data_IF_212695937553
#
_entry.id   IF_212695937553
#
_cell.length_a   1.000
_cell.length_b   1.000
_cell.length_c   1.000
_cell.angle_alpha   90.00
_cell.angle_beta   90.00
_cell.angle_gamma   90.00
#
_symmetry.space_group_name_H-M   'P 1'
#
loop_
_entity.id
_entity.type
_entity.pdbx_description
1 polymer ?
#
# COMPACT_ATOMS: atom_id res chain seq x y z
N UNK A 1 -17.35 -40.35 8.92
CA UNK A 1 -16.83 -39.72 9.83
C UNK A 1 -15.48 -38.84 9.15
N UNK A 2 -15.80 -37.21 10.02
CA UNK A 2 -15.11 -35.80 9.52
C UNK A 2 -13.63 -35.73 10.47
N UNK A 3 -12.74 -35.76 9.94
CA UNK A 3 -11.45 -35.88 10.77
C UNK A 3 -11.74 -33.93 11.65
N UNK A 4 -11.49 -34.11 12.97
CA UNK A 4 -11.27 -33.18 13.88
C UNK A 4 -9.99 -32.63 13.80
N UNK A 5 -9.60 -31.77 12.90
CA UNK A 5 -8.12 -30.99 13.29
C UNK A 5 -8.46 -29.94 14.08
N UNK A 6 -6.92 -30.31 14.71
CA UNK A 6 -6.48 -29.53 16.26
C UNK A 6 -6.57 -28.02 16.20
N UNK A 7 -7.89 -27.55 16.99
CA UNK A 7 -8.35 -26.23 17.53
C UNK A 7 -6.52 -25.60 17.61
N UNK A 8 -6.01 -25.04 17.15
CA UNK A 8 -4.89 -24.13 17.47
C UNK A 8 -5.08 -23.29 18.82
N UNK A 9 -4.40 -23.34 20.01
CA UNK A 9 -4.78 -22.53 20.94
C UNK A 9 -3.83 -21.24 20.41
N UNK A 10 -4.75 -20.23 20.27
CA UNK A 10 -4.89 -18.50 20.24
C UNK A 10 -3.71 -18.14 21.51
N UNK A 11 -3.80 -18.78 22.37
CA UNK A 11 -3.02 -17.92 24.28
C UNK A 11 -1.63 -18.57 24.03
N UNK A 12 -0.86 -19.15 23.40
CA UNK A 12 0.49 -19.54 23.51
C UNK A 12 1.42 -18.68 23.16
N UNK A 13 0.99 -17.43 22.30
CA UNK A 13 1.71 -16.60 22.00
C UNK A 13 2.07 -15.31 22.82
N UNK A 14 0.67 -15.09 23.40
CA UNK A 14 0.39 -14.17 24.60
C UNK A 14 1.21 -14.27 25.96
N UNK A 15 1.27 -16.01 26.18
CA UNK A 15 2.06 -15.99 27.68
C UNK A 15 3.49 -15.87 27.56
N UNK A 16 4.04 -16.40 26.41
CA UNK A 16 5.69 -16.16 25.95
C UNK A 16 5.91 -14.36 26.08
N UNK A 17 4.63 -13.65 25.76
CA UNK A 17 5.28 -12.20 25.86
C UNK A 17 5.25 -11.72 27.41
N UNK A 18 4.56 -12.42 28.37
CA UNK A 18 4.36 -11.89 29.48
C UNK A 18 5.83 -12.85 30.70
N UNK A 19 6.64 -13.76 30.24
CA UNK A 19 6.99 -14.57 30.66
C UNK A 19 8.13 -13.96 30.50
N UNK A 20 8.77 -13.19 29.83
CA UNK A 20 9.96 -12.58 29.67
C UNK A 20 10.24 -11.30 29.81
N UNK A 21 9.18 -10.57 30.31
CA UNK A 21 9.07 -9.05 31.16
C UNK A 21 9.98 -8.88 32.44
N UNK A 22 11.52 -8.75 32.15
CA UNK A 22 12.01 -8.56 33.52
C UNK A 22 11.31 -7.93 34.32
N UNK A 23 10.68 -8.45 35.84
CA UNK A 23 10.77 -7.74 36.51
C UNK A 23 11.31 -6.83 37.26
N UNK A 24 11.70 -5.42 36.33
CA UNK A 24 12.45 -4.39 36.60
C UNK A 24 11.33 -3.41 37.81
N UNK A 25 11.81 -3.74 38.81
CA UNK A 25 11.61 -3.33 39.77
C UNK A 25 11.67 -1.09 39.49
N UNK A 26 10.64 -0.58 38.92
CA UNK A 26 10.30 0.63 38.77
C UNK A 26 8.89 1.19 38.33
N UNK A 27 8.04 1.24 39.13
CA UNK A 27 6.81 1.54 38.65
C UNK A 27 6.15 1.66 36.73
N UNK A 28 6.20 0.46 36.73
CA UNK A 28 5.21 -0.07 35.43
C UNK A 28 4.35 -0.82 35.72
N UNK A 29 3.31 -0.78 36.91
CA UNK A 29 2.33 -1.54 37.41
C UNK A 29 0.85 -1.29 35.82
N UNK A 30 0.32 -1.88 35.71
CA UNK A 30 -1.37 -1.66 35.04
C UNK A 30 -1.80 -0.82 35.77
N UNK A 31 -2.36 0.02 34.69
CA UNK A 31 -3.05 1.09 35.68
C UNK A 31 -4.43 1.12 34.96
N UNK A 32 -5.69 1.16 35.64
CA UNK A 32 -6.98 2.18 34.97
C UNK A 32 -6.94 3.07 34.51
N UNK A 33 -6.90 3.21 32.77
CA UNK A 33 -7.02 4.65 32.65
C UNK A 33 -8.42 4.91 31.59
N UNK A 34 -9.15 6.28 31.75
CA UNK A 34 -10.13 6.61 31.10
C UNK A 34 -9.96 6.26 29.34
N UNK A 35 -10.90 5.95 28.93
CA UNK A 35 -10.63 5.28 27.54
C UNK A 35 -11.13 7.02 26.13
N UNK A 36 -11.30 7.94 26.97
CA UNK A 36 -11.10 9.10 26.81
C UNK A 36 -9.52 10.13 26.57
N UNK A 37 -8.92 9.39 27.46
CA UNK A 37 -7.60 9.87 27.88
C UNK A 37 -6.58 9.62 26.99
N UNK A 38 -7.12 8.73 26.24
CA UNK A 38 -5.92 7.57 25.21
C UNK A 38 -6.09 8.10 23.77
N UNK A 39 -5.55 8.80 23.03
CA UNK A 39 -5.47 9.02 21.96
C UNK A 39 -5.03 7.83 20.79
N UNK A 40 -5.63 7.76 19.52
CA UNK A 40 -5.10 6.57 18.49
C UNK A 40 -3.60 7.19 18.69
N UNK A 41 -2.60 6.38 17.93
CA UNK A 41 -1.33 6.74 17.63
C UNK A 41 -1.37 7.79 16.02
N UNK A 42 -0.76 8.90 15.82
CA UNK A 42 -0.63 9.56 15.24
C UNK A 42 -0.94 8.85 13.52
N UNK A 43 0.45 8.31 13.59
CA UNK A 43 0.26 7.69 12.00
C UNK A 43 0.24 6.36 12.18
N UNK A 44 -0.89 5.83 12.68
CA UNK A 44 -1.46 4.44 12.74
C UNK A 44 -1.23 3.75 11.30
N UNK A 45 -0.78 2.60 10.95
CA UNK A 45 -0.86 2.19 9.71
C UNK A 45 -2.07 1.09 9.53
N UNK A 46 -2.26 0.43 10.48
CA UNK A 46 -3.23 -0.50 10.69
C UNK A 46 -4.25 -0.45 10.59
N UNK A 47 -5.34 -1.10 9.83
CA UNK A 47 -7.00 -0.88 9.76
C UNK A 47 -6.88 -1.46 11.29
N UNK A 48 -8.67 -0.79 12.00
CA UNK A 48 -9.17 -1.83 12.81
C UNK A 48 -10.16 -2.36 12.55
N UNK A 49 -10.71 -3.60 13.16
CA UNK A 49 -11.66 -4.51 13.14
C UNK A 49 -12.87 -3.90 12.64
N UNK A 50 -13.59 -4.49 11.40
CA UNK A 50 -14.61 -4.43 11.35
C UNK A 50 -15.56 -5.26 11.29
N UNK A 51 -16.83 -5.35 11.06
CA UNK A 51 -18.07 -6.67 11.37
C UNK A 51 -17.93 -7.47 11.84
N UNK A 52 -18.01 -8.62 12.04
CA UNK A 52 -18.23 -9.65 12.52
C UNK A 52 -16.91 -10.26 13.69
N UNK A 53 -15.78 -9.95 13.43
CA UNK A 53 -14.84 -9.76 13.94
C UNK A 53 -14.40 -8.71 15.25
N UNK A 54 -15.00 -7.26 14.44
CA UNK A 54 -15.12 -6.08 15.48
C UNK A 54 -16.21 -6.53 16.77
N UNK A 55 -17.52 -7.14 15.87
CA UNK A 55 -18.81 -7.72 17.02
C UNK A 55 -18.22 -8.28 18.06
N UNK A 56 -17.98 -9.60 17.94
CA UNK A 56 -17.04 -10.70 18.71
C UNK A 56 -16.48 -10.14 19.77
N UNK A 57 -15.42 -9.18 19.44
CA UNK A 57 -14.52 -8.50 20.70
C UNK A 57 -15.36 -7.77 21.57
N UNK A 58 -16.54 -6.99 20.72
CA UNK A 58 -17.27 -5.97 21.57
C UNK A 58 -18.35 -6.70 22.94
N UNK A 59 -18.68 -7.91 22.09
CA UNK A 59 -19.44 -8.91 22.79
C UNK A 59 -18.34 -9.32 23.85
N UNK A 60 -17.45 -10.32 23.86
CA UNK A 60 -16.02 -10.48 24.30
C UNK A 60 -16.09 -9.71 25.64
N UNK A 61 -15.43 -8.20 25.45
CA UNK A 61 -15.26 -7.23 26.41
C UNK A 61 -16.32 -6.56 26.87
N UNK A 62 -17.50 -6.85 26.87
CA UNK A 62 -18.47 -6.33 27.27
C UNK A 62 -19.09 -7.96 28.84
N UNK A 63 -18.69 -8.68 28.47
CA UNK A 63 -18.39 -10.39 29.66
C UNK A 63 -17.78 -10.06 30.21
N UNK A 64 -16.53 -10.18 29.85
CA UNK A 64 -15.38 -10.62 30.55
C UNK A 64 -14.34 -8.92 31.01
N UNK A 65 -14.87 -8.18 30.70
CA UNK A 65 -14.30 -6.52 30.28
C UNK A 65 -12.95 -7.08 29.32
N UNK A 66 -11.92 -5.72 29.70
CA UNK A 66 -10.41 -5.83 28.77
C UNK A 66 -9.36 -6.69 29.63
N UNK A 67 -9.21 -8.35 29.03
CA UNK A 67 -8.43 -8.85 29.75
C UNK A 67 -6.63 -8.76 30.09
N UNK A 68 -6.30 -8.43 28.85
CA UNK A 68 -5.16 -8.02 28.08
C UNK A 68 -5.02 -6.62 28.00
N UNK A 69 -3.72 -5.55 29.04
CA UNK A 69 -4.01 -4.33 29.34
C UNK A 69 -3.11 -3.68 27.69
N UNK A 70 -3.96 -2.59 27.48
CA UNK A 70 -3.31 -2.16 26.77
C UNK A 70 -2.12 -1.30 26.16
N UNK A 71 -1.08 -0.85 25.93
CA UNK A 71 0.32 -0.12 25.89
C UNK A 71 -0.04 1.16 25.16
N UNK A 72 0.46 2.27 26.32
CA UNK A 72 0.20 3.26 25.78
C UNK A 72 1.54 4.34 26.12
N UNK A 73 1.61 5.08 25.67
CA UNK A 73 2.91 6.46 26.46
C UNK A 73 2.43 7.69 26.53
N UNK A 74 2.76 8.27 27.93
CA UNK A 74 2.51 9.25 28.02
C UNK A 74 2.84 10.39 26.82
N UNK A 75 2.20 11.50 26.49
CA UNK A 75 2.31 12.34 25.54
C UNK A 75 1.28 13.88 26.60
N UNK A 76 2.14 14.73 26.52
CA UNK A 76 1.50 15.51 27.25
C UNK A 76 -0.10 15.94 28.53
N UNK A 77 -0.89 16.57 28.41
CA UNK A 77 -1.67 15.92 29.36
C UNK A 77 -2.77 14.49 29.59
N UNK A 78 -2.34 13.67 28.45
CA UNK A 78 -3.09 12.21 27.77
C UNK A 78 -2.00 11.43 27.62
N UNK A 79 -2.38 10.49 27.05
CA UNK A 79 -1.49 8.87 26.50
C UNK A 79 -2.03 9.04 24.95
N UNK A 80 -0.80 8.36 24.15
CA UNK A 80 -1.49 8.03 22.97
C UNK A 80 -0.91 6.71 22.78
N UNK A 81 -1.77 5.68 22.27
CA UNK A 81 -2.03 4.04 22.09
C UNK A 81 -1.25 3.45 21.22
N UNK A 82 0.30 2.54 21.79
CA UNK A 82 1.37 2.00 21.19
C UNK A 82 0.63 0.53 20.50
N UNK A 83 -0.19 0.09 21.33
CA UNK A 83 -0.56 -1.64 21.19
C UNK A 83 -1.65 -2.12 22.06
N UNK A 84 -3.30 -2.25 21.21
CA UNK A 84 -4.55 -2.54 21.27
C UNK A 84 -5.52 -1.44 21.18
N UNK A 85 -5.20 -0.56 19.79
CA UNK A 85 -6.22 0.23 19.42
C UNK A 85 -7.71 -0.41 19.01
N UNK A 86 -7.62 -1.73 18.75
CA UNK A 86 -9.05 -2.67 18.33
C UNK A 86 -9.88 -2.96 19.95
N UNK A 87 -9.09 -3.29 21.09
CA UNK A 87 -9.53 -3.58 22.50
C UNK A 87 -10.12 -2.00 22.88
N UNK A 88 -9.85 -0.92 22.62
CA UNK A 88 -10.12 0.66 22.60
C UNK A 88 -11.38 0.66 21.95
N UNK A 89 -11.06 0.50 21.19
CA UNK A 89 -12.45 0.80 20.39
C UNK A 89 -13.52 -0.26 20.37
N UNK A 90 -13.10 -1.89 20.54
CA UNK A 90 -14.38 -2.49 21.36
C UNK A 90 -15.17 -2.15 22.83
N UNK A 91 -13.65 -1.54 23.76
CA UNK A 91 -14.13 -1.24 24.55
C UNK A 91 -14.93 -0.08 25.07
N UNK A 92 -14.90 1.21 24.32
CA UNK A 92 -16.04 2.07 23.63
C UNK A 92 -17.09 1.58 23.39
N UNK A 93 -17.25 0.96 22.59
CA UNK A 93 -18.45 0.36 21.92
C UNK A 93 -19.04 -0.96 23.04
N UNK A 94 -18.71 -1.36 23.82
CA UNK A 94 -18.93 -1.95 24.58
C UNK A 94 -19.63 -1.08 26.32
N UNK A 95 -19.25 0.09 26.11
CA UNK A 95 -19.54 1.07 27.27
C UNK A 95 -18.54 1.48 27.77
N UNK A 96 -17.70 0.93 28.68
CA UNK A 96 -16.42 1.13 29.30
C UNK A 96 -16.06 2.18 29.29
N UNK A 97 -15.57 2.90 30.50
CA UNK A 97 -15.04 4.04 30.83
C UNK A 97 -13.50 4.07 31.30
N UNK A 98 -13.38 2.89 31.32
CA UNK A 98 -11.92 2.74 31.75
C UNK A 98 -11.19 1.48 31.07
N UNK A 99 -9.79 1.10 30.76
CA UNK A 99 -9.54 0.32 30.66
C UNK A 99 -7.85 -0.06 30.94
N UNK A 100 -7.46 -1.46 31.16
CA UNK A 100 -6.40 -1.44 31.92
C UNK A 100 -5.36 -0.62 31.06
N UNK A 101 -4.25 -0.29 31.32
CA UNK A 101 -3.16 0.32 30.19
C UNK A 101 -1.70 -0.09 31.10
N UNK A 102 -0.69 -0.37 30.63
CA UNK A 102 0.75 -0.37 30.35
C UNK A 102 1.59 0.74 30.26
N UNK A 103 1.91 2.28 31.00
CA UNK A 103 2.60 3.26 30.73
C UNK A 103 3.53 3.18 30.69
N UNK A 104 4.19 3.07 29.03
CA UNK A 104 5.45 3.16 28.96
C UNK A 104 5.83 5.19 29.17
N UNK A 105 7.47 5.36 29.64
CA UNK A 105 7.42 7.04 29.59
C UNK A 105 8.68 7.20 28.99
N UNK A 106 8.94 8.24 28.82
CA UNK A 106 10.30 8.69 28.13
C UNK A 106 10.14 7.47 26.72
N UNK A 107 9.66 7.52 25.57
CA UNK A 107 9.70 6.51 24.09
C UNK A 107 9.80 8.03 22.91
N UNK A 108 10.67 8.06 22.59
CA UNK A 108 10.54 9.01 21.26
C UNK A 108 9.46 8.68 20.28
N UNK A 109 9.51 9.29 19.55
CA UNK A 109 8.24 8.94 18.18
C UNK A 109 9.03 8.03 17.46
N UNK A 110 10.19 7.76 16.96
CA UNK A 110 10.81 7.06 16.15
C UNK A 110 10.50 5.53 17.13
N UNK A 111 11.12 5.45 18.83
CA UNK A 111 10.86 4.25 19.53
C UNK A 111 9.54 3.82 19.33
N UNK A 112 8.21 4.90 19.82
CA UNK A 112 6.90 5.05 20.00
C UNK A 112 6.23 4.03 18.69
N UNK A 113 6.14 4.34 17.16
CA UNK A 113 6.44 3.73 15.86
C UNK A 113 6.75 2.17 15.60
N UNK A 114 8.01 2.14 16.36
CA UNK A 114 8.53 0.67 16.00
C UNK A 114 7.47 -0.12 16.77
N UNK A 115 7.22 0.28 18.52
CA UNK A 115 6.12 -0.47 18.91
C UNK A 115 4.90 -0.62 18.50
N UNK A 116 4.48 0.45 17.71
CA UNK A 116 3.12 0.11 16.78
C UNK A 116 3.42 -0.85 15.70
N UNK A 117 4.63 -1.30 14.97
CA UNK A 117 4.60 -1.98 14.18
C UNK A 117 5.50 -3.17 14.68
N UNK A 118 5.67 -3.45 15.58
CA UNK A 118 6.35 -4.96 16.24
C UNK A 118 4.75 -5.41 16.85
N UNK A 119 4.07 -4.81 17.52
CA UNK A 119 3.19 -5.28 18.08
C UNK A 119 2.52 -6.14 17.46
N UNK A 120 1.87 -5.24 16.26
CA UNK A 120 0.80 -5.69 15.60
C UNK A 120 1.76 -6.73 14.49
N UNK A 121 3.04 -6.64 14.09
CA UNK A 121 3.30 -8.18 13.57
C UNK A 121 3.35 -9.75 14.31
N UNK A 122 3.87 -9.14 15.15
CA UNK A 122 3.55 -10.18 16.64
C UNK A 122 2.22 -10.75 16.93
N UNK A 123 1.38 -9.94 16.45
CA UNK A 123 -0.21 -10.26 17.03
C UNK A 123 -1.24 -10.98 15.43
N UNK A 124 -0.53 -10.43 14.24
CA UNK A 124 -0.95 -10.63 13.26
C UNK A 124 0.15 -11.45 11.75
N UNK A 125 -0.41 -12.37 11.41
CA UNK A 125 0.40 -12.80 10.16
C UNK A 125 0.53 -11.86 9.27
N UNK A 126 1.85 -11.74 9.15
CA UNK A 126 2.19 -10.98 7.85
C UNK A 126 1.77 -11.05 6.16
N UNK A 127 1.14 -11.97 6.12
CA UNK A 127 0.61 -12.89 5.32
C UNK A 127 -0.91 -12.00 4.78
N UNK A 128 -1.56 -11.66 6.34
CA UNK A 128 -2.83 -11.30 6.25
C UNK A 128 -2.87 -10.04 6.63
N UNK A 129 -1.99 -8.81 6.51
CA UNK A 129 -1.65 -7.26 6.76
C UNK A 129 -2.14 -6.99 5.14
N UNK A 130 -2.94 -6.11 4.91
CA UNK A 130 -3.30 -5.19 3.70
C UNK A 130 -1.65 -4.51 3.19
N UNK A 131 -2.28 -4.44 1.73
CA UNK A 131 -0.67 -3.67 0.73
C UNK A 131 -0.45 -2.93 1.75
N UNK A 132 -0.83 -2.24 2.42
CA UNK A 132 -0.55 -0.73 2.96
C UNK A 132 0.29 -1.06 4.52
N UNK A 133 -0.54 -1.58 4.99
CA UNK A 133 0.45 -2.33 6.38
C UNK A 133 1.62 -3.08 6.00
N UNK A 134 1.58 -4.04 4.96
CA UNK A 134 2.46 -4.33 4.86
C UNK A 134 4.06 -3.59 4.16
N UNK A 135 3.65 -2.65 3.31
CA UNK A 135 4.08 -1.86 3.01
C UNK A 135 4.92 -0.36 4.40
N UNK A 136 3.96 -0.14 5.66
CA UNK A 136 4.38 0.06 6.27
C UNK A 136 5.80 -0.52 7.49
N UNK A 137 5.18 -1.90 7.49
CA UNK A 137 6.32 -2.99 8.70
C UNK A 137 7.32 -3.28 7.51
N UNK A 138 7.41 -3.13 6.49
CA UNK A 138 9.04 -3.42 5.69
C UNK A 138 9.69 -1.95 5.53
N UNK A 139 8.95 -0.71 5.42
CA UNK A 139 9.92 0.20 5.76
C UNK A 139 10.11 0.56 6.94
N UNK A 140 9.42 0.17 8.16
CA UNK A 140 10.26 0.13 9.52
C UNK A 140 11.19 -0.63 9.64
N UNK A 141 10.97 -1.53 9.46
CA UNK A 141 12.09 -2.83 9.54
C UNK A 141 13.43 -2.49 8.53
N UNK A 142 13.72 -1.89 7.25
CA UNK A 142 13.90 -1.38 6.42
C UNK A 142 15.46 -0.44 7.09
N UNK A 143 14.49 0.13 7.99
CA UNK A 143 15.06 1.57 8.45
C UNK A 143 15.83 1.44 9.49
N UNK A 144 15.47 0.27 10.54
CA UNK A 144 15.81 -0.53 11.67
C UNK A 144 17.27 -0.69 11.28
N UNK A 145 16.82 -1.60 10.13
CA UNK A 145 18.80 -2.48 9.72
C UNK A 145 19.83 -1.59 8.97
N UNK A 146 18.79 -0.61 8.67
CA UNK A 146 20.00 0.10 7.93
C UNK A 146 20.67 1.08 9.24
N UNK A 147 19.67 1.63 10.17
CA UNK A 147 20.39 2.40 11.48
C UNK A 147 21.77 1.49 12.31
N UNK A 148 20.76 0.14 12.08
CA UNK A 148 22.25 -1.02 13.13
C UNK A 148 23.32 -0.87 12.10
N UNK A 149 23.09 -0.89 10.70
CA UNK A 149 23.95 -0.82 9.70
C UNK A 149 25.02 -0.46 10.15
N UNK A 150 24.44 1.25 9.66
CA UNK A 150 25.49 2.42 10.02
C UNK A 150 26.16 2.10 11.60
N UNK A 151 25.77 1.74 12.60
CA UNK A 151 26.46 1.84 13.69
C UNK A 151 27.33 0.98 13.98
N UNK A 152 27.15 -0.35 13.05
CA UNK A 152 28.36 -1.07 13.11
C UNK A 152 29.35 -0.97 12.03
N UNK A 153 28.72 -0.36 10.68
CA UNK A 153 30.14 0.32 10.01
C UNK A 153 30.41 1.51 10.22
N UNK A 154 29.90 2.48 10.86
CA UNK A 154 30.65 3.23 11.75
C UNK A 154 32.26 2.75 12.64
N UNK A 155 31.69 1.34 13.59
CA UNK A 155 32.74 0.61 14.44
C UNK A 155 33.81 0.18 13.25
N UNK A 156 33.30 -0.29 11.88
CA UNK A 156 34.19 -1.14 10.96
C UNK A 156 34.92 0.22 10.46
N UNK A 157 34.38 1.19 9.90
CA UNK A 157 35.12 2.36 9.22
C UNK A 157 36.58 3.07 10.50
N UNK A 158 36.22 2.37 11.75
CA UNK A 158 37.13 3.05 12.76
C UNK A 158 38.32 2.21 12.56
N UNK A 159 38.02 0.80 12.13
CA UNK A 159 38.60 -0.77 12.70
C UNK A 159 39.61 -0.62 11.10
N UNK A 160 39.27 -0.20 9.75
CA UNK A 160 39.34 -0.73 8.43
C UNK A 160 39.55 1.03 7.80
N UNK A 161 40.91 1.86 7.96
CA UNK A 161 40.04 2.64 7.36
C UNK A 161 40.79 2.60 5.54
N UNK A 162 39.53 2.53 4.64
CA UNK A 162 39.72 3.05 3.71
C UNK A 162 38.88 1.38 2.52
N UNK A 163 37.53 1.46 2.42
CA UNK A 163 37.03 1.06 1.09
C UNK A 163 35.77 1.22 0.53
N UNK A 164 35.37 1.56 -0.61
CA UNK A 164 33.78 1.69 -0.96
C UNK A 164 33.19 0.64 -0.95
N UNK A 165 31.78 1.03 -0.82
CA UNK A 165 30.17 0.44 -0.52
C UNK A 165 29.53 0.34 -0.65
N UNK A 166 28.73 1.20 -1.05
CA UNK A 166 27.13 2.25 -0.31
C UNK A 166 25.99 1.71 -1.01
N UNK A 167 26.46 1.06 -2.08
CA UNK A 167 25.26 0.21 -3.02
C UNK A 167 25.15 -1.28 -2.33
N UNK A 168 26.05 -1.92 -1.94
CA UNK A 168 26.08 -3.33 -1.58
C UNK A 168 25.29 -3.36 -0.89
N UNK A 169 25.54 -2.86 0.19
CA UNK A 169 24.87 -2.66 1.88
C UNK A 169 23.34 -2.48 1.77
N UNK A 170 23.07 -1.72 0.50
CA UNK A 170 21.48 -1.25 0.25
C UNK A 170 20.90 -2.71 -0.35
N UNK A 171 21.70 -3.55 -1.31
CA UNK A 171 20.87 -4.60 -1.43
C UNK A 171 20.94 -5.84 -0.71
N UNK A 172 22.05 -5.84 0.17
CA UNK A 172 21.94 -7.39 1.51
C UNK A 172 21.03 -7.12 2.58
N UNK A 173 20.30 -5.76 3.20
CA UNK A 173 19.78 -5.32 3.85
C UNK A 173 18.32 -5.75 3.32
N UNK A 174 17.94 -5.57 1.94
CA UNK A 174 16.34 -5.77 1.59
C UNK A 174 16.39 -7.28 1.08
N UNK A 175 17.62 -8.49 0.79
CA UNK A 175 17.74 -9.34 0.95
C UNK A 175 17.45 -10.17 1.64
N UNK A 176 18.21 -9.99 3.00
CA UNK A 176 18.05 -10.24 4.20
C UNK A 176 16.55 -10.01 5.04
N UNK A 177 15.58 -9.42 5.01
CA UNK A 177 14.37 -8.75 4.94
C UNK A 177 13.52 -9.63 4.03
N UNK A 178 14.11 -10.05 2.99
CA UNK A 178 13.29 -10.62 1.97
C UNK A 178 13.13 -12.33 2.18
N UNK A 179 14.14 -12.82 2.86
CA UNK A 179 14.33 -14.08 3.19
C UNK A 179 13.23 -14.08 4.09
N UNK A 180 13.15 -13.28 5.37
CA UNK A 180 12.66 -13.03 6.55
C UNK A 180 10.96 -13.27 6.31
N UNK A 181 10.17 -12.43 5.35
CA UNK A 181 9.26 -12.33 4.84
C UNK A 181 8.70 -12.84 3.35
N UNK A 182 9.70 -13.91 2.99
CA UNK A 182 9.59 -14.99 2.08
C UNK A 182 9.22 -14.28 0.52
N UNK A 183 9.80 -12.83 0.67
CA UNK A 183 9.82 -11.87 -0.61
C UNK A 183 11.00 -11.37 -1.34
N UNK A 184 10.80 -11.01 -3.00
CA UNK A 184 12.02 -10.58 -3.35
C UNK A 184 12.69 -9.01 -2.58
N UNK A 185 14.51 -9.36 -2.68
CA UNK A 185 14.42 -7.49 -2.25
C UNK A 185 13.24 -6.25 -3.60
N UNK A 186 13.36 -6.81 -5.07
CA UNK A 186 12.30 -6.20 -5.69
C UNK A 186 11.12 -5.92 -4.69
N UNK A 187 10.78 -6.57 -4.88
CA UNK A 187 9.14 -6.61 -3.85
C UNK A 187 8.96 -5.80 -2.91
N UNK A 188 10.04 -6.10 -1.99
CA UNK A 188 10.36 -5.32 -0.93
C UNK A 188 11.00 -3.71 -1.13
N UNK A 189 11.05 -3.32 -2.22
CA UNK A 189 11.57 -2.39 -2.56
C UNK A 189 10.57 -1.06 -3.03
N UNK A 190 9.18 -2.32 -3.95
CA UNK A 190 7.97 -1.51 -4.36
C UNK A 190 7.25 -1.43 -3.11
N UNK A 191 6.83 -2.31 -2.36
CA UNK A 191 5.96 -1.88 -0.71
C UNK A 191 6.67 -0.77 -0.32
N UNK A 192 8.04 -0.38 -0.10
CA UNK A 192 8.76 0.74 0.72
C UNK A 192 8.25 2.15 -0.17
N UNK A 193 7.99 2.19 -1.59
CA UNK A 193 7.58 3.28 -2.41
C UNK A 193 6.05 3.04 -1.93
N UNK A 194 4.90 1.95 -1.87
CA UNK A 194 4.22 2.22 -1.71
C UNK A 194 3.58 2.94 -0.24
N UNK A 195 4.56 3.06 0.80
CA UNK A 195 4.80 3.73 2.18
C UNK A 195 4.67 5.52 2.12
N UNK A 196 5.47 5.72 1.08
CA UNK A 196 5.34 7.16 0.58
C UNK A 196 3.85 7.80 -0.04
N UNK A 197 2.76 7.19 -0.51
CA UNK A 197 1.64 7.19 -0.91
C UNK A 197 0.70 8.24 0.54
N UNK A 198 0.19 9.16 -0.11
CA UNK A 198 -0.84 9.71 0.97
C UNK A 198 -2.26 8.65 1.34
N UNK A 199 -2.66 8.31 2.22
CA UNK A 199 -4.02 7.93 2.79
C UNK A 199 -4.70 7.83 1.76
N UNK A 200 -4.95 8.72 1.03
CA UNK A 200 -6.65 8.08 -0.18
C UNK A 200 -6.22 6.79 -0.75
N UNK A 201 -4.91 7.01 -1.51
CA UNK A 201 -4.20 6.16 -2.36
C UNK A 201 -3.69 4.76 -1.77
N UNK A 202 -3.58 4.57 -0.62
CA UNK A 202 -3.42 3.36 -0.08
C UNK A 202 -4.47 2.78 0.66
N UNK A 203 -5.67 3.74 1.25
CA UNK A 203 -7.03 2.54 0.82
C UNK A 203 -7.28 2.25 -0.29
N UNK A 204 -7.27 2.91 -0.93
CA UNK A 204 -7.68 2.51 -2.77
C UNK A 204 -6.91 1.09 -3.34
N UNK A 205 -5.73 1.39 -3.07
CA UNK A 205 -4.65 0.11 -3.02
C UNK A 205 -5.41 -1.32 -2.02
N UNK A 206 -5.51 -0.94 -0.93
CA UNK A 206 -6.88 -1.99 0.13
C UNK A 206 -7.31 -2.33 -0.40
N UNK A 207 -8.53 -1.69 -0.63
CA UNK A 207 -9.82 -2.07 -1.41
C UNK A 207 -9.67 -2.44 -2.91
N UNK A 208 -8.20 -2.82 -3.45
CA UNK A 208 -7.99 -3.78 -4.72
C UNK A 208 -8.63 -2.42 -5.86
N UNK A 209 -8.56 -1.25 -5.98
CA UNK A 209 -9.30 -0.49 -6.71
C UNK A 209 -8.21 0.41 -7.41
N UNK A 210 -6.61 0.18 -6.66
CA UNK A 210 -5.13 0.44 -6.96
C UNK A 210 -4.70 -0.56 -7.24
N UNK A 211 -3.67 -0.89 -8.79
CA UNK A 211 -3.15 -1.81 -8.47
C UNK A 211 -1.30 -1.61 -7.92
N UNK A 212 -0.64 -2.68 -7.06
CA UNK A 212 0.44 -2.34 -6.50
C UNK A 212 1.66 -1.69 -7.52
N UNK A 213 1.52 -2.11 -9.00
CA UNK A 213 1.94 -1.49 -10.03
C UNK A 213 1.70 0.22 -10.07
N UNK A 214 0.44 0.45 -10.28
CA UNK A 214 0.03 1.90 -10.30
C UNK A 214 0.73 2.22 -8.74
N UNK A 215 0.13 2.10 -7.70
CA UNK A 215 0.66 2.47 -6.44
C UNK A 215 1.19 2.80 -6.36
N UNK A 216 2.92 2.13 -7.09
CA UNK A 216 4.63 2.58 -7.20
C UNK A 216 4.60 3.51 -8.14
N UNK A 217 4.27 3.80 -9.20
CA UNK A 217 3.69 4.59 -10.02
C UNK A 217 3.65 6.15 -9.05
N UNK A 218 2.82 6.00 -8.81
CA UNK A 218 2.33 6.96 -8.09
C UNK A 218 2.89 7.91 -6.85
N UNK A 219 3.62 7.22 -6.10
CA UNK A 219 4.37 6.91 -4.77
C UNK A 219 5.62 7.72 -5.58
N UNK A 220 6.08 8.49 -6.93
CA UNK A 220 7.16 9.35 -7.06
C UNK A 220 6.74 10.71 -7.45
N UNK A 221 5.02 10.73 -7.10
CA UNK A 221 4.85 11.92 -7.06
C UNK A 221 5.01 12.89 -5.70
N UNK A 222 5.31 14.39 -6.05
CA UNK A 222 5.02 14.61 -4.39
C UNK A 222 3.33 14.79 -3.98
N UNK A 223 3.51 14.96 -2.66
CA UNK A 223 2.60 14.76 -1.86
C UNK A 223 1.27 16.28 -2.46
N UNK A 224 1.39 17.12 -2.42
CA UNK A 224 0.61 17.97 -3.20
C UNK A 224 0.07 17.39 -4.25
N UNK A 225 0.73 16.79 -5.60
CA UNK A 225 0.26 16.30 -6.77
C UNK A 225 -0.41 15.44 -6.60
N UNK A 226 0.44 14.29 -5.16
CA UNK A 226 -0.33 12.87 -5.01
C UNK A 226 -2.14 13.40 -4.54
N UNK A 227 -2.18 14.84 -3.64
CA UNK A 227 -3.60 14.90 -3.55
C UNK A 227 -4.30 15.00 -4.76
N UNK A 228 -3.72 16.14 -5.67
CA UNK A 228 -4.30 16.84 -6.54
C UNK A 228 -5.09 15.23 -7.28
N UNK A 229 -4.60 14.22 -7.71
CA UNK A 229 -4.61 13.31 -8.40
C UNK A 229 -5.68 12.49 -7.75
N UNK A 230 -5.77 12.52 -6.14
CA UNK A 230 -6.92 11.47 -5.34
C UNK A 230 -8.30 12.13 -5.04
N UNK A 231 -8.27 13.77 -5.62
CA UNK A 231 -8.90 14.57 -5.69
C UNK A 231 -10.18 14.30 -6.56
N UNK A 232 -9.61 13.83 -7.98
CA UNK A 232 -10.51 13.53 -9.10
C UNK A 232 -10.72 12.06 -9.26
N UNK A 233 -10.52 11.44 -8.29
CA UNK A 233 -11.63 9.87 -8.09
C UNK A 233 -11.87 9.17 -9.42
N UNK A 234 -10.93 9.37 -9.95
CA UNK A 234 -10.62 8.39 -11.35
C UNK A 234 -9.90 7.25 -11.21
N UNK A 235 -10.26 6.83 -12.24
CA UNK A 235 -9.85 4.92 -12.17
C UNK A 235 -8.25 5.19 -12.61
N UNK A 236 -7.28 4.51 -12.29
CA UNK A 236 -6.12 4.85 -12.10
C UNK A 236 -5.32 3.53 -12.59
N UNK A 237 -5.08 3.36 -13.60
CA UNK A 237 -4.45 1.82 -14.29
C UNK A 237 -2.75 2.20 -14.49
N UNK A 238 -2.04 1.30 -14.40
CA UNK A 238 -1.09 0.97 -14.76
C UNK A 238 0.05 2.19 -16.08
N UNK A 239 -0.79 1.62 -16.97
CA UNK A 239 -0.42 3.45 -18.05
C UNK A 239 -0.90 4.55 -17.71
N UNK A 240 -1.88 4.50 -17.28
CA UNK A 240 -2.40 6.24 -16.68
C UNK A 240 -1.43 6.64 -15.29
N UNK A 241 -1.13 5.87 -14.56
CA UNK A 241 -0.10 6.42 -13.10
C UNK A 241 1.12 6.49 -14.26
N UNK A 242 1.64 5.72 -15.06
CA UNK A 242 2.69 6.04 -16.01
C UNK A 242 2.85 7.04 -16.57
N UNK A 243 1.60 7.63 -17.25
CA UNK A 243 1.98 9.21 -18.01
C UNK A 243 1.76 10.26 -17.08
N UNK A 244 0.99 10.14 -15.73
CA UNK A 244 0.77 10.62 -14.43
C UNK A 244 2.22 11.12 -14.10
N UNK A 245 3.14 10.06 -13.92
CA UNK A 245 4.48 10.30 -13.23
C UNK A 245 5.48 11.34 -14.44
N UNK A 246 4.92 10.74 -15.35
CA UNK A 246 6.18 11.45 -16.42
C UNK A 246 6.03 12.73 -16.69
N UNK A 247 5.15 13.74 -15.61
CA UNK A 247 5.00 14.96 -15.87
C UNK A 247 5.04 15.39 -13.81
N UNK A 248 5.58 14.55 -13.37
CA UNK A 248 5.58 14.54 -11.80
C UNK A 248 6.72 15.81 -11.71
N UNK A 249 6.45 17.28 -10.89
CA UNK A 249 6.82 17.84 -10.67
C UNK A 249 6.39 19.15 -10.90
N UNK A 250 5.56 19.01 -12.28
CA UNK A 250 4.99 20.25 -13.24
C UNK A 250 3.63 19.95 -13.29
N UNK A 251 2.99 18.83 -12.55
CA UNK A 251 1.51 18.57 -12.76
C UNK A 251 0.49 19.77 -12.62
N UNK A 252 -0.21 20.10 -13.61
CA UNK A 252 -1.19 20.98 -13.23
C UNK A 252 -2.62 19.93 -13.59
N UNK A 253 -3.72 20.44 -13.21
CA UNK A 253 -5.34 20.04 -13.21
C UNK A 253 -5.29 19.57 -14.79
N UNK A 254 -5.03 20.91 -15.72
CA UNK A 254 -5.24 20.47 -17.19
C UNK A 254 -4.84 19.19 -17.74
N UNK A 255 -3.55 19.59 -17.23
CA UNK A 255 -2.57 18.16 -18.09
C UNK A 255 -2.96 16.87 -17.20
N UNK A 256 -3.62 16.81 -16.13
CA UNK A 256 -4.03 15.61 -15.76
C UNK A 256 -4.87 15.08 -16.09
N UNK A 257 -6.04 16.53 -16.46
CA UNK A 257 -7.04 16.27 -17.11
C UNK A 257 -7.62 15.42 -18.50
N UNK A 258 -6.32 15.98 -19.04
CA UNK A 258 -5.69 15.29 -20.75
C UNK A 258 -5.41 13.68 -20.41
N UNK A 259 -4.27 13.32 -19.31
CA UNK A 259 -4.23 12.30 -19.24
C UNK A 259 -5.16 11.40 -18.71
N UNK A 260 -5.85 12.14 -17.62
CA UNK A 260 -7.63 11.21 -17.12
C UNK A 260 -7.91 10.44 -18.39
N UNK A 261 -8.88 11.47 -19.42
CA UNK A 261 -9.39 11.90 -20.71
C UNK A 261 -9.14 12.50 -21.78
N UNK A 262 -8.01 11.09 -22.05
CA UNK A 262 -7.66 11.68 -23.45
C UNK A 262 -8.39 11.25 -24.46
N UNK A 263 -8.16 13.40 -25.42
CA UNK A 263 -9.28 12.82 -26.24
C UNK A 263 -9.06 11.98 -27.56
N UNK A 264 -9.61 10.70 -27.91
CA UNK A 264 -9.42 10.01 -28.79
C UNK A 264 -9.90 10.63 -30.36
N UNK A 265 -8.20 11.09 -30.26
CA UNK A 265 -7.49 11.52 -31.78
C UNK A 265 -8.31 9.73 -32.60
N UNK A 266 -9.07 10.14 -33.59
CA UNK A 266 -9.46 9.30 -34.44
C UNK A 266 -8.59 8.60 -35.14
N UNK A 267 -7.72 7.24 -34.10
CA UNK A 267 -7.52 6.48 -35.20
C UNK A 267 -7.42 6.48 -36.52
N UNK A 268 -6.74 6.80 -37.81
CA UNK A 268 -7.41 6.95 -38.57
C UNK A 268 -7.80 4.93 -38.75
N UNK A 269 -8.75 5.39 -39.52
CA UNK A 269 -9.34 3.79 -39.42
C UNK A 269 -8.45 2.42 -40.34
N UNK A 270 -7.68 1.64 -39.61
CA UNK A 270 -6.99 0.61 -39.88
C UNK A 270 -7.63 0.40 -41.96
N UNK A 271 -6.74 0.51 -42.15
CA UNK A 271 -6.60 0.02 -43.67
C UNK A 271 -7.55 -1.23 -43.69
N UNK A 272 -8.49 -1.39 -44.48
CA UNK A 272 -8.82 -2.56 -44.53
C UNK A 272 -8.54 -3.33 -45.93
N UNK A 273 -8.32 -4.02 -46.08
CA UNK A 273 -8.25 -4.79 -47.10
C UNK A 273 -9.18 -5.54 -48.02
N UNK A 274 -9.31 -5.02 -49.22
CA UNK A 274 -10.26 -5.46 -49.73
C UNK A 274 -9.62 -6.69 -51.22
N UNK A 275 -10.06 -7.99 -51.17
CA UNK A 275 -9.86 -8.42 -52.36
C UNK A 275 -10.80 -8.48 -53.02
N UNK A 276 -10.75 -8.16 -54.21
CA UNK A 276 -11.15 -8.26 -55.45
C UNK A 276 -11.27 -9.04 -56.58
N UNK A 277 -12.39 -9.97 -56.59
CA UNK A 277 -12.43 -11.19 -57.33
C UNK A 277 -11.56 -10.91 -58.49
N UNK A 278 -11.03 -12.00 -59.13
CA UNK A 278 -10.31 -12.01 -60.40
C UNK A 278 -11.07 -11.66 -61.79
N UNK A 279 -12.47 -12.28 -61.51
CA UNK A 279 -13.50 -11.89 -63.05
C UNK A 279 -13.80 -10.33 -62.55
N UNK A 280 -14.39 -9.58 -61.53
CA UNK A 280 -13.98 -8.43 -61.64
C UNK A 280 -13.47 -7.35 -61.75
N UNK A 281 -11.91 -8.12 -61.59
CA UNK A 281 -10.76 -7.26 -61.72
C UNK A 281 -10.77 -7.64 -63.23
N UNK A 282 -10.59 -8.46 -63.99
CA UNK A 282 -10.17 -8.73 -65.45
C UNK A 282 -11.09 -7.80 -66.31
N UNK A 283 -13.09 -7.49 -65.67
CA UNK A 283 -13.89 -7.08 -66.50
C UNK A 283 -13.43 -5.68 -65.99
N UNK A 284 -12.74 -4.66 -65.01
CA UNK A 284 -12.89 -3.48 -64.97
C UNK A 284 -11.45 -3.25 -64.92
N UNK A 285 -10.31 -3.57 -64.86
CA UNK A 285 -8.85 -3.34 -64.49
C UNK A 285 -7.91 -3.63 -65.27
N UNK A 286 -8.45 -4.80 -66.74
CA UNK A 286 -7.32 -5.16 -67.28
C UNK A 286 -6.41 -4.54 -68.08
N UNK A 287 -7.10 -3.39 -67.79
CA UNK A 287 -6.15 -2.49 -68.84
C UNK A 287 -5.38 -1.00 -68.00
N UNK A 288 -5.54 -1.20 -67.05
CA UNK A 288 -5.21 -0.14 -65.60
C UNK A 288 -3.90 -0.59 -65.27
N UNK A 289 -2.97 0.32 -64.87
CA UNK A 289 -1.92 -0.21 -64.07
C UNK A 289 -2.10 -0.32 -63.06
N UNK A 290 -1.57 -0.79 -61.87
CA UNK A 290 -1.49 -1.67 -60.50
C UNK A 290 -1.70 -0.21 -59.95
N UNK A 291 -1.26 0.55 -60.06
CA UNK A 291 -0.52 2.31 -59.45
C UNK A 291 -2.18 3.13 -59.25
N UNK A 292 -2.63 2.85 -60.39
CA UNK A 292 -3.98 3.86 -60.78
C UNK A 292 -5.25 2.82 -60.39
N UNK A 293 -5.15 2.00 -60.05
CA UNK A 293 -6.76 1.08 -59.53
C UNK A 293 -7.19 1.36 -58.04
N UNK A 294 -6.48 2.21 -57.53
CA UNK A 294 -6.98 2.92 -56.10
C UNK A 294 -7.60 3.97 -56.40
N UNK A 295 -6.78 4.81 -57.21
CA UNK A 295 -7.17 6.16 -57.58
C UNK A 295 -8.95 6.15 -58.39
N UNK A 296 -9.01 5.04 -59.46
CA UNK A 296 -10.42 5.00 -60.07
C UNK A 296 -11.58 4.10 -59.01
N UNK A 297 -10.68 3.48 -57.81
CA UNK A 297 -11.92 2.47 -57.41
C UNK A 297 -12.69 3.54 -56.15
N UNK A 298 -11.97 4.74 -55.70
CA UNK A 298 -12.04 5.96 -54.73
C UNK A 298 -12.80 6.99 -55.77
N UNK A 299 -12.68 7.40 -57.01
CA UNK A 299 -13.39 7.98 -57.53
C UNK A 299 -14.93 7.32 -58.40
N UNK A 300 -15.11 6.17 -58.21
CA UNK A 300 -15.91 5.11 -58.62
C UNK A 300 -16.87 5.36 -57.11
N UNK A 301 -16.40 5.10 -55.96
CA UNK A 301 -17.21 5.27 -54.84
C UNK A 301 -17.62 6.89 -54.30
N UNK A 302 -16.82 7.48 -54.75
CA UNK A 302 -17.68 9.04 -54.93
C UNK A 302 -18.85 9.03 -55.48
N UNK A 303 -18.71 8.93 -56.87
CA UNK A 303 -19.96 8.81 -57.92
C UNK A 303 -21.22 7.89 -57.41
N UNK A 304 -20.52 6.80 -56.41
CA UNK A 304 -22.03 5.83 -55.91
C UNK A 304 -22.28 6.21 -55.06
N UNK A 305 -21.83 7.01 -54.21
CA UNK A 305 -22.61 8.02 -53.07
C UNK A 305 -23.32 9.19 -53.05
N UNK A 306 -22.89 9.66 -54.23
CA UNK A 306 -23.49 10.91 -54.82
C UNK A 306 -24.60 10.96 -55.37
N UNK A 307 -24.81 9.97 -56.53
CA UNK A 307 -26.18 9.22 -56.66
C UNK A 307 -26.55 8.61 -55.52
N UNK A 308 -26.55 8.45 -54.42
CA UNK A 308 -27.59 7.69 -53.62
C UNK A 308 -27.80 8.69 -52.60
N UNK A 309 -27.28 10.07 -52.28
CA UNK A 309 -27.63 10.76 -51.49
C UNK A 309 -27.37 10.91 -50.12
N UNK A 310 -26.70 10.29 -49.69
CA UNK A 310 -25.87 9.91 -48.69
C UNK A 310 -24.81 10.61 -47.70
#
# INVERSE_FOLDING_TARGET
>A
MKANGPKRKIFDAVDMMTADIPQAETGNGIQSLSVDKIKPFHDHPFHLYQGERLDDMVESIREHGVLNPVIVRKKGNGYEMLSGHNRQNAAKLAGLTEIPAIVKEDLSDEEAYVYVIETNVIQRSFTDLAPSEKAAVLSARYEKVISQGRRNDILQEIEEIGTCGHDVHKSRSRDGIGEEYGMTGRNIARYMRVDKLIRPFKDRLDAGELTLTAAVELSYLPENEQTIVAEKDAAINEKTAKSIRAVAGELTEDELEEILHPVRESTPAKAVSIKIPAKVYGRYFSNVAAKDVQSILEAALDLYFERKGA
#
